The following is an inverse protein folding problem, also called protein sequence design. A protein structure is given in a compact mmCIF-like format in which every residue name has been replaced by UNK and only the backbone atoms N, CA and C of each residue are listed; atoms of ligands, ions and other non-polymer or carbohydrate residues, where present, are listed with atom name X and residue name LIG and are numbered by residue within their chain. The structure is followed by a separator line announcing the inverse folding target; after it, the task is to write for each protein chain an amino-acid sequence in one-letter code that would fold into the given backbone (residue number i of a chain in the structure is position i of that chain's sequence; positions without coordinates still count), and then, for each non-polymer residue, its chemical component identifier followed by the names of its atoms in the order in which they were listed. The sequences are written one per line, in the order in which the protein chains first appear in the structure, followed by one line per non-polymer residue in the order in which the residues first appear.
data_IF_096428348071
#
_entry.id   IF_096428348071
#
_cell.length_a   1.000
_cell.length_b   1.000
_cell.length_c   1.000
_cell.angle_alpha   90.00
_cell.angle_beta   90.00
_cell.angle_gamma   90.00
#
_symmetry.space_group_name_H-M   'P 1'
#
loop_
_entity.id
_entity.type
_entity.pdbx_description
1 polymer ?
#
# COMPACT_ATOMS: atom_id res chain seq x y z
N UNK A 1 -7.21 7.29 -16.48
CA UNK A 1 -8.58 7.59 -15.45
C UNK A 1 -9.30 6.87 -16.23
N UNK A 2 -10.28 5.61 -15.78
CA UNK A 2 -11.03 4.99 -16.38
C UNK A 2 -12.53 6.14 -16.15
N UNK A 3 -13.57 5.80 -17.79
CA UNK A 3 -13.89 6.12 -17.64
C UNK A 3 -15.78 5.20 -18.52
N UNK A 4 -16.91 5.62 -18.54
CA UNK A 4 -18.08 4.64 -19.16
C UNK A 4 -17.40 3.99 -19.98
N UNK A 5 -16.73 4.65 -21.18
CA UNK A 5 -16.08 3.50 -21.96
C UNK A 5 -15.26 2.04 -21.69
N UNK A 6 -14.42 2.21 -20.87
CA UNK A 6 -13.79 0.95 -20.08
C UNK A 6 -14.90 0.23 -19.48
N UNK A 7 -16.19 -0.07 -19.03
CA UNK A 7 -16.70 -0.95 -18.73
C UNK A 7 -16.54 -1.88 -19.33
N UNK A 8 -16.48 -1.98 -20.46
CA UNK A 8 -16.22 -3.89 -21.55
C UNK A 8 -15.03 -4.48 -20.92
N UNK A 9 -14.02 -3.86 -19.89
CA UNK A 9 -13.13 -4.43 -18.87
C UNK A 9 -13.96 -5.05 -17.55
N UNK A 10 -15.06 -4.34 -17.40
CA UNK A 10 -15.49 -4.91 -16.22
C UNK A 10 -15.82 -6.28 -15.56
N UNK A 11 -16.10 -7.01 -16.70
CA UNK A 11 -16.11 -8.62 -16.23
C UNK A 11 -14.68 -9.31 -16.33
N UNK A 12 -13.97 -8.85 -17.20
CA UNK A 12 -12.73 -9.20 -16.89
C UNK A 12 -12.14 -9.08 -15.54
N UNK A 13 -11.80 -7.84 -15.09
CA UNK A 13 -11.48 -7.10 -13.97
C UNK A 13 -12.07 -8.37 -12.73
N UNK A 14 -13.45 -8.48 -12.60
CA UNK A 14 -14.07 -9.44 -11.46
C UNK A 14 -13.50 -10.46 -11.61
N UNK A 15 -13.39 -10.95 -13.03
CA UNK A 15 -12.87 -12.67 -13.09
C UNK A 15 -11.44 -12.48 -12.22
N UNK A 16 -10.78 -11.83 -12.63
CA UNK A 16 -9.15 -11.81 -11.95
C UNK A 16 -9.27 -11.45 -10.44
N UNK A 17 -10.28 -10.60 -10.38
CA UNK A 17 -10.35 -10.44 -8.67
C UNK A 17 -10.77 -11.55 -7.65
N UNK A 18 -11.89 -12.57 -7.82
CA UNK A 18 -12.39 -13.47 -7.87
C UNK A 18 -11.02 -14.49 -7.60
N UNK A 19 -10.67 -14.78 -8.78
CA UNK A 19 -9.29 -16.20 -9.34
C UNK A 19 -8.33 -15.71 -8.29
N UNK A 20 -7.88 -14.54 -8.31
CA UNK A 20 -6.55 -14.20 -7.87
C UNK A 20 -6.80 -14.21 -5.65
N UNK A 21 -8.27 -13.85 -5.42
CA UNK A 21 -8.52 -14.06 -4.31
C UNK A 21 -8.41 -15.64 -3.85
N UNK A 22 -9.13 -16.91 -4.76
CA UNK A 22 -9.30 -17.94 -4.41
C UNK A 22 -7.84 -18.35 -4.43
N UNK A 23 -6.79 -18.22 -5.54
CA UNK A 23 -5.68 -18.85 -5.56
C UNK A 23 -4.52 -18.05 -4.26
N UNK A 24 -4.87 -17.00 -3.39
CA UNK A 24 -3.98 -16.87 -2.53
C UNK A 24 -4.75 -16.94 -1.13
N UNK A 25 -6.01 -17.58 -1.03
CA UNK A 25 -6.57 -18.12 0.27
C UNK A 25 -7.06 -16.61 1.05
N UNK A 26 -7.00 -15.43 0.42
CA UNK A 26 -7.23 -14.45 0.80
C UNK A 26 -8.02 -13.49 0.04
N UNK A 27 -8.79 -12.92 0.54
CA UNK A 27 -9.99 -11.56 0.56
C UNK A 27 -10.06 -10.55 -0.03
N UNK A 28 -10.17 -9.98 -1.52
CA UNK A 28 -10.85 -9.30 -2.49
C UNK A 28 -12.50 -9.00 -1.87
N UNK A 29 -12.74 -8.64 -1.03
CA UNK A 29 -14.59 -8.64 -1.49
C UNK A 29 -14.91 -8.39 -2.96
N UNK A 30 -16.22 -9.83 -2.87
CA UNK A 30 -16.20 -9.77 -4.38
C UNK A 30 -17.17 -8.38 -4.67
N UNK A 31 -17.08 -8.31 -6.05
CA UNK A 31 -18.37 -7.36 -6.58
C UNK A 31 -18.23 -7.89 -8.14
N UNK A 32 -19.71 -7.65 -8.60
CA UNK A 32 -20.16 -7.50 -9.56
C UNK A 32 -19.67 -6.70 -10.74
N UNK A 33 -19.24 -6.83 -11.95
CA UNK A 33 -19.28 -6.24 -13.40
C UNK A 33 -19.71 -4.48 -13.39
N UNK A 34 -21.25 -4.81 -12.91
CA UNK A 34 -22.19 -3.50 -12.82
C UNK A 34 -21.66 -2.59 -11.99
N UNK A 35 -20.95 -3.00 -10.86
CA UNK A 35 -20.84 -2.17 -9.73
C UNK A 35 -19.04 -1.35 -10.33
N UNK A 36 -18.57 -2.22 -10.51
CA UNK A 36 -17.23 -1.85 -11.11
C UNK A 36 -17.42 -0.83 -12.51
N UNK A 37 -18.38 -1.29 -13.55
CA UNK A 37 -18.70 -0.26 -14.57
C UNK A 37 -18.98 0.99 -13.77
N UNK A 38 -20.02 1.29 -12.70
CA UNK A 38 -20.33 2.35 -11.90
C UNK A 38 -19.17 3.09 -11.51
N UNK A 39 -17.79 2.62 -11.15
CA UNK A 39 -16.97 3.93 -10.36
C UNK A 39 -16.24 4.01 -11.71
N UNK A 40 -16.09 3.33 -12.65
CA UNK A 40 -15.68 3.62 -13.56
C UNK A 40 -16.35 4.50 -14.07
N UNK A 41 -17.45 5.11 -14.18
CA UNK A 41 -18.95 5.99 -14.78
C UNK A 41 -18.79 7.08 -13.96
N UNK A 42 -18.65 6.84 -12.91
CA UNK A 42 -18.59 7.81 -11.51
C UNK A 42 -17.02 8.72 -11.28
N UNK A 43 -16.41 8.38 -12.72
CA UNK A 43 -14.46 9.03 -12.61
C UNK A 43 -13.98 8.83 -10.99
N UNK A 44 -14.06 7.55 -10.81
CA UNK A 44 -13.82 7.21 -9.10
C UNK A 44 -12.87 5.58 -9.47
N UNK A 45 -12.14 5.51 -10.71
CA UNK A 45 -11.67 4.67 -10.98
C UNK A 45 -10.56 4.74 -11.92
N UNK A 46 -9.41 4.10 -11.74
CA UNK A 46 -8.13 4.03 -12.60
C UNK A 46 -8.25 2.66 -13.00
N UNK A 47 -8.14 2.68 -14.27
CA UNK A 47 -7.43 1.49 -15.10
C UNK A 47 -6.25 1.66 -15.99
N UNK A 48 -5.55 0.31 -16.08
CA UNK A 48 -4.33 0.41 -16.92
C UNK A 48 -5.18 -0.37 -17.99
N UNK A 49 -4.89 0.30 -19.20
CA UNK A 49 -4.87 -0.62 -20.70
C UNK A 49 -3.41 -0.48 -21.53
N UNK A 50 -3.04 -1.65 -22.33
CA UNK A 50 -1.70 -1.56 -22.80
C UNK A 50 -2.37 -1.00 -24.41
N UNK A 51 -1.63 -0.04 -25.63
CA UNK A 51 -1.89 0.79 -26.83
C UNK A 51 -2.91 -0.51 -27.73
N UNK A 52 -2.64 -1.74 -27.48
CA UNK A 52 -3.22 -2.58 -27.91
C UNK A 52 -4.62 -2.48 -27.51
N UNK A 53 -5.02 -2.21 -26.56
CA UNK A 53 -6.46 -2.51 -25.72
C UNK A 53 -6.44 -3.41 -24.79
N UNK A 54 -5.63 -4.59 -24.36
CA UNK A 54 -5.63 -5.20 -23.26
C UNK A 54 -4.98 -4.49 -22.03
N UNK A 55 -6.76 -4.73 -21.05
CA UNK A 55 -6.86 -4.83 -19.98
C UNK A 55 -5.44 -4.86 -19.08
N UNK A 56 -4.54 -4.22 -17.79
CA UNK A 56 -3.16 -4.38 -17.42
C UNK A 56 -3.92 -4.59 -15.85
N UNK A 57 -4.68 -3.56 -15.38
CA UNK A 57 -5.16 -3.63 -13.98
C UNK A 57 -5.80 -2.11 -14.12
N UNK A 58 -6.30 -2.06 -12.12
CA UNK A 58 -7.73 -1.23 -11.93
C UNK A 58 -7.68 -1.31 -10.22
N UNK A 59 -8.05 -0.07 -10.14
CA UNK A 59 -8.71 0.31 -8.82
C UNK A 59 -9.18 1.53 -8.64
N UNK A 60 -10.45 1.62 -7.69
CA UNK A 60 -11.41 2.35 -7.39
C UNK A 60 -11.54 3.05 -6.25
N UNK A 61 -12.22 4.07 -5.97
CA UNK A 61 -12.49 4.97 -4.60
C UNK A 61 -14.02 4.72 -4.13
N UNK A 62 -14.01 4.37 -3.05
CA UNK A 62 -15.26 3.97 -2.21
C UNK A 62 -15.14 5.32 -1.28
N UNK A 63 -16.28 5.26 -0.74
CA UNK A 63 -16.38 6.81 0.22
C UNK A 63 -17.43 6.74 1.25
N UNK A 64 -17.45 6.86 2.57
CA UNK A 64 -17.94 6.39 3.74
C UNK A 64 -18.43 8.33 4.12
N UNK A 65 -19.55 8.79 4.44
CA UNK A 65 -19.70 10.32 4.81
C UNK A 65 -18.80 11.66 4.33
N UNK A 66 -17.89 11.31 3.39
CA UNK A 66 -17.12 12.43 3.16
C UNK A 66 -15.69 12.43 3.99
N UNK A 67 -15.79 11.74 4.88
CA UNK A 67 -14.85 11.64 5.61
C UNK A 67 -13.46 10.39 5.64
N UNK A 68 -14.29 9.70 4.87
CA UNK A 68 -12.81 8.55 4.83
C UNK A 68 -13.33 7.95 3.14
N UNK A 69 -12.34 7.41 2.97
CA UNK A 69 -11.85 7.18 1.57
C UNK A 69 -11.40 5.71 1.38
N UNK A 70 -11.53 4.76 0.69
CA UNK A 70 -10.69 3.79 0.44
C UNK A 70 -10.49 3.63 -0.90
N UNK A 71 -8.98 2.90 -1.15
CA UNK A 71 -8.67 2.57 -1.89
C UNK A 71 -8.90 1.14 -2.58
N UNK A 72 -9.84 0.82 -3.09
CA UNK A 72 -10.29 -0.48 -3.17
C UNK A 72 -9.77 -1.27 -4.58
N UNK A 73 -9.99 -2.86 -3.96
CA UNK A 73 -9.97 -3.73 -5.67
C UNK A 73 -8.83 -3.23 -6.92
N UNK A 74 -7.30 -3.20 -5.78
CA UNK A 74 -6.72 -3.06 -6.44
C UNK A 74 -6.31 -4.27 -6.83
N UNK A 75 -6.38 -4.62 -8.19
CA UNK A 75 -5.78 -5.68 -9.25
C UNK A 75 -4.70 -5.48 -10.32
N UNK A 76 -3.83 -6.10 -10.56
CA UNK A 76 -3.10 -6.92 -12.01
C UNK A 76 -3.34 -8.13 -12.40
N UNK A 77 -3.47 -7.79 -13.31
CA UNK A 77 -3.19 -9.03 -14.79
C UNK A 77 -1.83 -10.11 -14.61
N UNK A 78 -1.90 -11.29 -14.69
CA UNK A 78 -0.80 -11.46 -14.11
C UNK A 78 0.15 -11.70 -14.72
N UNK A 79 0.11 -11.55 -15.83
CA UNK A 79 1.17 -10.89 -16.95
C UNK A 79 1.87 -10.17 -16.59
N UNK A 80 1.03 -8.46 -16.12
CA UNK A 80 1.79 -7.57 -15.84
C UNK A 80 2.62 -7.33 -14.21
N UNK A 81 2.00 -8.07 -13.42
CA UNK A 81 2.67 -8.37 -12.58
C UNK A 81 4.17 -8.03 -12.31
N UNK A 82 4.51 -7.30 -10.82
CA UNK A 82 6.04 -7.23 -10.66
C UNK A 82 6.84 -6.11 -11.62
N UNK A 83 5.95 -5.60 -12.85
CA UNK A 83 6.55 -4.40 -13.61
C UNK A 83 6.34 -3.14 -13.14
N UNK A 84 5.78 -3.18 -11.90
CA UNK A 84 5.75 -1.37 -11.21
C UNK A 84 4.27 -0.85 -11.49
N UNK A 85 3.26 -1.53 -12.40
CA UNK A 85 1.86 -1.43 -12.77
C UNK A 85 1.08 -0.96 -11.22
N UNK A 86 0.74 -2.10 -10.21
CA UNK A 86 0.24 -1.53 -9.02
C UNK A 86 0.75 -0.49 -8.87
N UNK A 87 2.35 0.08 -8.29
CA UNK A 87 2.56 1.29 -7.61
C UNK A 87 1.94 2.70 -8.72
N UNK A 88 2.09 2.45 -10.10
CA UNK A 88 1.81 3.08 -10.93
C UNK A 88 0.32 3.84 -10.74
N UNK A 89 -0.79 2.72 -10.72
CA UNK A 89 -2.16 2.55 -10.55
C UNK A 89 -2.84 3.38 -8.69
N UNK A 90 -1.68 2.53 -7.64
CA UNK A 90 -1.88 3.28 -6.41
C UNK A 90 -1.86 4.75 -6.69
N UNK A 91 -0.76 5.34 -6.96
CA UNK A 91 -0.38 7.11 -7.14
C UNK A 91 -1.17 7.38 -8.07
N UNK A 92 -2.03 6.95 -8.65
CA UNK A 92 -2.94 7.67 -9.64
C UNK A 92 -4.18 7.48 -9.08
N UNK A 93 -4.56 6.89 -8.24
CA UNK A 93 -5.78 6.55 -7.35
C UNK A 93 -5.51 7.32 -5.95
N UNK A 94 -4.39 7.62 -5.09
CA UNK A 94 -3.83 8.45 -4.30
C UNK A 94 -4.72 9.69 -4.64
N UNK A 95 -3.50 9.87 -5.98
CA UNK A 95 -3.63 11.61 -6.58
C UNK A 95 -5.29 11.72 -6.62
N UNK A 96 -6.15 10.91 -7.14
CA UNK A 96 -7.61 11.33 -7.83
C UNK A 96 -8.36 11.25 -6.55
N UNK A 97 -8.02 10.51 -4.84
CA UNK A 97 -8.58 10.67 -3.95
C UNK A 97 -8.37 11.98 -3.48
N UNK A 98 -7.14 12.15 -2.83
CA UNK A 98 -7.20 13.83 -2.38
C UNK A 98 -7.41 14.99 -3.43
N UNK A 99 -7.63 14.75 -4.66
CA UNK A 99 -8.44 15.99 -5.86
C UNK A 99 -10.29 15.70 -5.13
N UNK A 100 -10.48 14.50 -5.00
CA UNK A 100 -12.02 14.54 -5.05
C UNK A 100 -12.55 15.12 -3.32
N UNK A 101 -11.13 14.35 -2.67
CA UNK A 101 -12.02 14.30 -0.64
C UNK A 101 -10.72 15.21 -0.31
N UNK A 102 -10.13 16.16 -0.20
CA UNK A 102 -8.82 16.42 0.14
C UNK A 102 -8.78 16.45 1.81
N UNK A 103 -10.07 16.62 2.74
CA UNK A 103 -10.03 16.52 4.10
C UNK A 103 -9.96 15.10 4.36
N UNK A 104 -10.34 14.24 3.56
CA UNK A 104 -10.80 13.25 3.77
C UNK A 104 -9.67 11.96 4.33
N UNK A 105 -9.97 11.35 4.95
CA UNK A 105 -8.73 10.04 5.33
C UNK A 105 -8.47 9.15 4.34
N UNK A 106 -7.42 8.52 3.84
CA UNK A 106 -7.47 7.84 2.56
C UNK A 106 -6.84 6.38 3.91
N UNK A 107 -7.50 4.95 3.11
CA UNK A 107 -7.14 4.06 3.94
C UNK A 107 -7.33 2.67 2.49
N UNK A 108 -6.81 2.04 3.12
CA UNK A 108 -6.70 0.53 2.70
C UNK A 108 -6.25 -0.65 3.80
N UNK A 109 -6.86 -1.83 3.17
CA UNK A 109 -6.84 -2.85 4.12
C UNK A 109 -6.17 -3.69 3.03
N UNK A 110 -5.25 -4.51 3.59
CA UNK A 110 -4.57 -5.41 2.63
C UNK A 110 -3.55 -6.44 3.37
N UNK A 111 -3.59 -7.70 2.71
CA UNK A 111 -2.82 -8.98 3.49
C UNK A 111 -1.55 -8.73 2.42
N UNK A 112 -0.81 -7.95 1.62
CA UNK A 112 0.40 -8.11 0.66
C UNK A 112 0.92 -6.90 0.51
N UNK A 113 2.53 -7.55 1.20
CA UNK A 113 3.75 -6.85 1.83
C UNK A 113 4.12 -5.78 0.71
N UNK A 114 3.25 -6.39 -0.58
CA UNK A 114 3.68 -5.06 -2.00
C UNK A 114 3.22 -4.20 -1.91
N UNK A 115 1.65 -4.28 -1.50
CA UNK A 115 1.04 -3.02 -1.30
C UNK A 115 1.13 -2.56 0.05
N UNK A 116 1.94 -3.29 1.32
CA UNK A 116 2.03 -2.10 2.12
C UNK A 116 3.18 -1.22 1.33
N UNK A 117 4.38 -1.61 1.24
CA UNK A 117 5.70 -0.73 0.93
C UNK A 117 4.83 0.50 0.21
N UNK A 118 4.27 -0.20 -1.16
CA UNK A 118 3.30 1.12 -2.08
C UNK A 118 2.85 1.78 -0.75
N UNK A 119 1.46 1.57 -0.28
CA UNK A 119 1.17 2.42 0.58
C UNK A 119 2.07 3.07 2.08
N UNK A 120 3.00 2.64 2.48
CA UNK A 120 3.82 3.12 2.84
C UNK A 120 4.69 4.35 2.25
N UNK A 121 5.08 4.10 0.73
CA UNK A 121 6.25 5.21 0.39
C UNK A 121 4.39 6.40 -0.40
N UNK A 122 3.93 6.23 -0.38
CA UNK A 122 2.53 7.34 -0.26
C UNK A 122 1.88 8.19 0.89
N UNK A 123 2.55 7.56 2.14
CA UNK A 123 2.89 8.21 3.57
C UNK A 123 1.42 7.60 4.02
N UNK A 124 0.99 6.37 3.73
CA UNK A 124 0.11 5.82 4.86
C UNK A 124 1.15 4.99 5.43
N UNK A 125 0.09 4.82 6.91
CA UNK A 125 0.97 4.40 8.24
C UNK A 125 -0.12 3.21 8.52
N UNK A 126 0.43 2.26 9.27
CA UNK A 126 -0.36 1.21 9.91
C UNK A 126 -1.08 2.18 10.64
N UNK A 127 -2.38 1.11 11.15
CA UNK A 127 -3.38 1.75 12.06
C UNK A 127 -4.02 0.45 13.02
N UNK A 128 -4.48 0.83 14.00
CA UNK A 128 -5.98 0.02 14.23
C UNK A 128 -6.79 -0.01 13.24
N UNK A 129 -7.94 -1.27 13.81
CA UNK A 129 -9.05 -0.72 12.47
C UNK A 129 -10.16 -0.13 13.86
N UNK A 130 -10.23 0.43 14.58
CA UNK A 130 -10.46 1.40 15.17
C UNK A 130 -10.87 2.88 14.41
N UNK A 131 -9.27 3.18 14.22
CA UNK A 131 -9.15 4.44 13.54
C UNK A 131 -9.93 4.39 11.83
N UNK A 132 -10.35 3.57 11.86
CA UNK A 132 -11.09 3.21 10.60
C UNK A 132 -12.18 3.89 10.63
N UNK A 133 -13.23 3.80 9.46
CA UNK A 133 -14.71 3.99 9.36
C UNK A 133 -15.30 3.06 10.06
N UNK A 134 -16.69 3.43 11.23
CA UNK A 134 -17.26 2.84 11.79
C UNK A 134 -18.82 2.14 10.83
N UNK A 135 -18.52 2.73 9.37
CA UNK A 135 -19.78 3.00 9.07
C UNK A 135 -20.10 1.32 8.03
N UNK A 136 -21.16 0.54 8.78
CA UNK A 136 -21.88 -0.82 8.41
C UNK A 136 -21.95 -1.38 7.51
N UNK A 137 -21.60 -0.48 6.26
CA UNK A 137 -21.80 -0.61 4.67
C UNK A 137 -20.21 -0.97 4.49
N UNK A 138 -19.08 -0.54 4.91
CA UNK A 138 -18.07 -0.91 4.32
C UNK A 138 -17.83 -2.12 5.35
N UNK A 139 -18.18 -2.44 6.84
CA UNK A 139 -17.80 -3.51 7.26
C UNK A 139 -18.34 -4.48 6.32
N UNK A 140 -19.78 -4.59 5.72
CA UNK A 140 -20.32 -5.52 5.10
C UNK A 140 -19.77 -5.95 4.10
N UNK A 141 -18.62 -4.96 3.39
CA UNK A 141 -18.04 -5.68 2.26
C UNK A 141 -17.07 -6.68 2.44
N UNK A 142 -16.87 -6.94 3.54
CA UNK A 142 -16.37 -7.75 4.08
C UNK A 142 -16.96 -9.67 4.43
N UNK A 143 -17.84 -9.27 4.64
CA UNK A 143 -19.43 -10.54 4.30
C UNK A 143 -18.41 -11.77 3.16
N UNK A 144 -18.04 -11.52 2.05
CA UNK A 144 -17.43 -12.39 1.30
C UNK A 144 -16.46 -12.75 1.64
N UNK A 145 -15.33 -12.34 2.50
CA UNK A 145 -14.39 -12.52 2.11
C UNK A 145 -14.14 -13.59 3.41
N UNK A 146 -12.98 -14.44 2.96
CA UNK A 146 -12.35 -16.13 3.34
C UNK A 146 -12.11 -15.75 5.09
N UNK A 147 -11.99 -14.91 5.26
CA UNK A 147 -11.73 -13.83 6.93
C UNK A 147 -12.57 -13.66 7.57
N UNK A 148 -13.58 -13.76 6.53
CA UNK A 148 -15.15 -12.99 7.77
C UNK A 148 -15.29 -13.27 9.04
N UNK A 149 -15.01 -14.54 9.67
CA UNK A 149 -15.38 -15.16 10.81
C UNK A 149 -14.06 -14.76 11.66
N UNK A 150 -12.92 -14.36 11.62
CA UNK A 150 -11.86 -14.22 12.20
C UNK A 150 -12.42 -12.18 12.43
N UNK A 151 -12.35 -12.05 11.44
CA UNK A 151 -12.80 -10.53 11.55
C UNK A 151 -14.01 -10.15 12.68
N UNK A 152 -15.19 -11.26 12.54
CA UNK A 152 -15.93 -11.01 13.22
C UNK A 152 -16.05 -11.92 15.14
N UNK A 153 -15.17 -13.18 15.51
CA UNK A 153 -14.48 -13.53 16.41
C UNK A 153 -13.52 -12.21 17.10
N UNK A 154 -13.39 -11.13 16.33
CA UNK A 154 -12.00 -10.59 16.90
C UNK A 154 -13.39 -8.84 17.01
N UNK A 155 -14.28 -9.25 16.87
CA UNK A 155 -15.85 -7.73 16.89
C UNK A 155 -15.19 -6.96 16.01
N UNK A 156 -14.47 -6.90 15.21
CA UNK A 156 -14.20 -5.97 13.76
C UNK A 156 -13.25 -5.19 14.53
N UNK A 157 -12.20 -5.61 15.64
CA UNK A 157 -11.01 -5.11 16.02
C UNK A 157 -9.81 -5.56 15.24
N UNK A 158 -9.86 -6.63 14.80
CA UNK A 158 -8.72 -6.99 14.15
C UNK A 158 -9.20 -8.45 12.87
N UNK A 159 -7.71 -8.20 11.96
CA UNK A 159 -8.40 -9.48 10.81
C UNK A 159 -6.96 -9.36 10.04
N UNK A 160 -7.17 -10.68 9.19
CA UNK A 160 -5.71 -10.80 8.60
C UNK A 160 -4.73 -9.82 7.41
N UNK A 161 -5.82 -8.83 7.65
CA UNK A 161 -5.32 -7.41 6.70
C UNK A 161 -4.77 -6.64 7.61
N UNK A 162 -3.74 -6.17 7.02
CA UNK A 162 -3.40 -4.78 7.76
C UNK A 162 -4.11 -3.41 7.56
N UNK A 163 -4.68 -3.05 8.14
CA UNK A 163 -5.18 -1.90 7.68
C UNK A 163 -4.06 -0.21 7.76
N UNK A 164 -4.19 0.58 6.59
CA UNK A 164 -3.00 1.29 6.81
C UNK A 164 -3.78 2.75 6.35
N UNK A 165 -3.57 3.84 7.10
CA UNK A 165 -4.31 5.09 6.87
C UNK A 165 -3.33 6.38 6.83
N UNK A 166 -3.95 7.14 5.60
CA UNK A 166 -3.18 8.56 5.47
C UNK A 166 -4.42 9.26 5.88
N UNK A 167 -3.75 10.10 6.59
CA UNK A 167 -4.68 11.38 7.35
C UNK A 167 -4.05 12.57 6.63
N UNK A 168 -4.63 13.51 6.04
CA UNK A 168 -4.06 14.54 5.90
C UNK A 168 -3.52 15.66 6.80
N UNK A 169 -4.27 15.50 7.85
CA UNK A 169 -3.69 16.45 8.90
C UNK A 169 -2.27 16.41 9.88
N UNK A 170 -2.41 14.93 9.67
CA UNK A 170 -0.81 14.67 10.20
C UNK A 170 0.01 14.00 9.38
N UNK A 171 -0.65 14.64 8.14
CA UNK A 171 0.82 13.76 7.15
C UNK A 171 1.99 15.15 7.12
N UNK A 172 3.09 14.35 7.33
CA UNK A 172 4.12 15.36 7.01
C UNK A 172 4.97 14.73 5.90
N UNK A 173 5.10 16.12 4.98
CA UNK A 173 6.17 15.67 4.03
C UNK A 173 7.09 15.03 4.41
N UNK A 174 7.29 13.85 3.28
CA UNK A 174 8.58 12.73 3.53
C UNK A 174 9.79 13.73 3.79
N UNK A 175 9.77 14.79 3.30
CA UNK A 175 11.46 15.69 3.28
C UNK A 175 11.41 16.33 4.48
N UNK A 176 10.64 16.79 5.24
CA UNK A 176 10.93 17.54 6.15
C UNK A 176 10.78 16.85 7.32
N UNK A 177 10.31 15.62 7.26
CA UNK A 177 10.79 14.18 8.41
C UNK A 177 12.06 13.79 8.06
N UNK A 178 12.95 13.45 7.09
CA UNK A 178 13.84 13.08 7.35
C UNK A 178 15.20 14.01 7.71
N UNK A 179 14.54 15.58 7.10
CA UNK A 179 15.95 16.46 8.26
C UNK A 179 15.69 16.76 9.15
N UNK A 180 14.49 16.22 9.67
CA UNK A 180 13.88 16.78 11.22
C UNK A 180 14.27 15.51 12.38
N UNK A 181 14.07 14.64 11.15
CA UNK A 181 14.53 13.11 12.26
C UNK A 181 16.17 12.94 12.34
N UNK A 182 16.67 13.53 11.31
CA UNK A 182 18.30 13.26 11.44
C UNK A 182 18.81 14.14 12.18
N UNK A 183 18.40 15.69 11.94
CA UNK A 183 19.15 16.50 12.86
C UNK A 183 18.81 16.68 14.42
N UNK A 184 17.66 15.95 14.96
CA UNK A 184 17.10 15.70 16.28
C UNK A 184 17.27 14.57 16.92
N UNK A 185 17.82 13.53 15.84
CA UNK A 185 18.22 11.98 16.66
C UNK A 185 19.50 11.79 17.08
N UNK A 186 19.67 12.07 18.95
CA UNK A 186 20.78 11.36 19.11
C UNK A 186 21.18 9.96 18.95
N UNK A 187 20.41 9.33 18.24
CA UNK A 187 20.90 7.92 17.26
C UNK A 187 21.49 8.60 16.10
N UNK A 188 21.07 8.98 15.56
CA UNK A 188 21.84 9.67 14.14
C UNK A 188 23.25 10.14 14.19
N UNK A 189 23.05 11.19 15.46
CA UNK A 189 24.61 12.12 16.03
C UNK A 189 25.28 10.80 16.18
N UNK A 190 25.34 9.70 17.02
CA UNK A 190 26.37 8.15 17.51
C UNK A 190 26.50 7.76 16.22
N UNK A 191 25.64 7.54 15.27
CA UNK A 191 25.95 6.85 13.79
C UNK A 191 26.61 8.06 12.91
N UNK A 192 26.86 9.10 12.79
CA UNK A 192 27.75 10.08 12.67
C UNK A 192 28.81 10.08 13.15
N UNK A 193 29.35 9.88 14.56
CA UNK A 193 29.67 10.16 15.07
C UNK A 193 30.96 8.44 14.78
N UNK A 194 29.98 7.91 14.80
CA UNK A 194 30.97 6.29 14.73
C UNK A 194 31.33 6.52 12.41
N UNK A 195 30.51 6.62 11.97
CA UNK A 195 30.55 6.86 10.65
C UNK A 195 32.11 7.95 10.12
N UNK A 196 32.27 8.84 11.25
CA UNK A 196 33.58 10.05 11.21
C UNK A 196 34.54 9.31 12.03
N UNK A 197 34.76 8.31 12.90
CA UNK A 197 35.41 7.71 13.49
C UNK A 197 36.57 7.08 12.79
N UNK A 198 37.81 7.35 13.22
CA UNK A 198 39.31 7.28 12.69
C UNK A 198 39.69 5.84 12.69
N UNK A 199 38.77 5.33 13.31
CA UNK A 199 38.44 3.60 12.85
C UNK A 199 38.28 3.11 11.55
N UNK A 200 37.36 3.52 11.33
CA UNK A 200 36.36 3.11 10.10
C UNK A 200 37.03 3.91 8.76
N UNK A 201 38.13 4.97 9.26
CA UNK A 201 38.71 5.63 7.91
C UNK A 201 39.58 4.38 7.52
N UNK A 202 40.23 4.10 8.77
CA UNK A 202 41.19 2.89 8.54
C UNK A 202 40.98 1.60 7.70
N UNK A 203 39.71 1.73 8.14
CA UNK A 203 39.24 0.51 7.39
C UNK A 203 38.60 0.86 5.70
N UNK A 204 38.59 1.63 5.53
CA UNK A 204 38.66 2.30 3.81
C UNK A 204 39.60 2.24 3.37
N UNK A 205 40.53 2.75 4.07
CA UNK A 205 41.88 3.29 3.67
C UNK A 205 42.69 2.02 3.08
N UNK A 206 42.46 0.98 4.11
CA UNK A 206 42.90 -0.72 3.46
C UNK A 206 42.95 -1.06 2.47
N UNK A 207 43.64 -1.43 1.57
CA UNK A 207 43.84 -2.33 0.03
C UNK A 207 42.28 -3.85 -0.03
N UNK A 208 42.10 -3.04 -1.45
CA UNK A 208 40.85 -3.89 -1.64
C UNK A 208 40.77 -5.72 -1.81
N UNK A 209 41.77 -6.39 -1.06
CA UNK A 209 41.70 -7.43 -0.65
C UNK A 209 41.18 -8.29 0.02
N UNK A 210 40.32 -7.24 1.37
CA UNK A 210 39.56 -8.15 2.19
C UNK A 210 38.02 -8.17 2.27
N UNK A 211 37.45 -6.88 1.49
CA UNK A 211 36.49 -7.18 0.88
C UNK A 211 35.33 -7.57 1.14
N UNK A 212 35.27 -9.16 0.75
CA UNK A 212 34.13 -10.01 1.25
C UNK A 212 34.13 -10.78 2.18
N UNK A 213 35.29 -10.77 3.09
CA UNK A 213 34.78 -11.11 4.54
C UNK A 213 34.11 -10.59 5.68
N UNK A 214 34.43 -8.89 5.33
CA UNK A 214 34.27 -8.18 6.41
C UNK A 214 32.82 -8.06 5.91
N UNK A 215 32.33 -7.62 4.74
CA UNK A 215 30.64 -7.56 4.45
C UNK A 215 29.87 -8.86 5.44
N UNK A 216 30.45 -9.95 5.17
CA UNK A 216 29.62 -11.06 6.00
C UNK A 216 29.43 -10.89 7.36
N UNK A 217 30.81 -10.62 8.11
CA UNK A 217 30.73 -10.58 9.68
C UNK A 217 29.71 -9.05 10.10
N UNK A 218 30.01 -8.08 9.43
CA UNK A 218 29.14 -6.87 9.46
C UNK A 218 27.54 -7.09 9.30
N UNK A 219 27.16 -8.00 8.01
CA UNK A 219 25.81 -7.96 8.37
C UNK A 219 25.02 -8.92 9.78
N UNK A 220 26.10 -10.38 10.20
CA UNK A 220 25.59 -10.67 11.06
C UNK A 220 25.82 -9.98 12.50
N UNK A 221 26.41 -8.57 12.33
CA UNK A 221 26.69 -7.97 14.02
C UNK A 221 25.45 -6.73 13.83
N UNK A 222 24.80 -6.35 13.07
CA UNK A 222 24.08 -5.24 12.25
C UNK A 222 22.71 -6.05 13.11
N UNK A 223 22.58 -7.60 12.41
CA UNK A 223 21.62 -8.59 12.87
C UNK A 223 21.02 -8.88 13.97
N UNK A 224 22.01 -9.36 14.99
CA UNK A 224 22.45 -8.78 16.48
C UNK A 224 21.90 -7.97 17.56
N UNK A 225 22.04 -6.48 16.67
CA UNK A 225 21.71 -5.18 17.78
C UNK A 225 20.34 -4.81 17.13
N UNK A 226 19.77 -5.30 16.42
CA UNK A 226 18.21 -5.10 16.28
C UNK A 226 16.82 -6.03 16.90
N UNK A 227 17.51 -7.36 17.30
CA UNK A 227 16.41 -7.91 18.16
C UNK A 227 16.83 -7.81 19.93
#
# INVERSE_FOLDING_TARGET
MATAADEVYAATITDEMESSAKARGTGIAKRSPEYVAQKMAEDKAVIAVTPEGEWVGFCYIETWEGEYVANSGLIVAPEYRKSGVAKAIKEKIFQLSREKYPEAKIFGLTTGLAVMKINSDLGYEPVTYSELTQDEKFWAGCKSCVNYDILMMKERKNCLCTAMLYDPKDHYEPQETKEHFEKKSKVYERFLKIKQSKFLQRLRGGEKAGLRNINRKMKVFLFNLLH
#
